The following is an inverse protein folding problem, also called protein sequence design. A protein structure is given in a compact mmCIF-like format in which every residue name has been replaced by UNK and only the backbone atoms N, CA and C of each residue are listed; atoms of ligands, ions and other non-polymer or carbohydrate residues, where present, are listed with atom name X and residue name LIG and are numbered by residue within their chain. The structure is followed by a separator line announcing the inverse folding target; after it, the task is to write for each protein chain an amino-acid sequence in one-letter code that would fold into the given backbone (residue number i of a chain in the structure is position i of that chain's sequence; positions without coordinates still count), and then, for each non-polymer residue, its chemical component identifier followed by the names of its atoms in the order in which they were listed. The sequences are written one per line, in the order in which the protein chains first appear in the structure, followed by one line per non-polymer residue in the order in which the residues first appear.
data_IF_658818867816
#
_entry.id   IF_658818867816
#
_cell.length_a   1.000
_cell.length_b   1.000
_cell.length_c   1.000
_cell.angle_alpha   90.00
_cell.angle_beta   90.00
_cell.angle_gamma   90.00
#
_symmetry.space_group_name_H-M   'P 1'
#
loop_
_entity.id
_entity.type
_entity.pdbx_description
1 polymer ?
#
# COMPACT_ATOMS: atom_id res chain seq x y z
N UNK A 1 -0.51 -1.79 15.81
CA UNK A 1 0.31 -1.93 14.58
C UNK A 1 1.25 -3.06 13.94
N UNK A 2 0.96 -3.45 13.02
CA UNK A 2 1.44 -4.69 12.29
C UNK A 2 2.95 -4.79 12.92
N UNK A 3 3.47 -5.20 13.27
CA UNK A 3 4.87 -5.63 14.06
C UNK A 3 5.51 -6.52 12.29
N UNK A 4 7.17 -6.03 12.45
CA UNK A 4 7.77 -6.94 11.20
C UNK A 4 7.45 -8.74 11.21
N UNK A 5 6.97 -8.77 12.26
CA UNK A 5 6.67 -10.48 12.17
C UNK A 5 5.09 -10.96 11.64
N UNK A 6 4.51 -9.75 11.92
CA UNK A 6 3.17 -10.09 11.26
C UNK A 6 3.32 -9.61 9.74
N UNK A 7 3.39 -8.35 9.71
CA UNK A 7 3.77 -8.12 8.00
C UNK A 7 4.26 -9.35 7.38
N UNK A 8 6.11 -10.64 8.03
CA UNK A 8 6.09 -11.52 7.34
C UNK A 8 5.38 -12.62 7.15
N UNK A 9 4.44 -12.81 8.38
CA UNK A 9 3.48 -13.80 8.51
C UNK A 9 2.36 -13.64 7.01
N UNK A 10 1.85 -12.36 7.27
CA UNK A 10 0.97 -12.56 6.04
C UNK A 10 1.74 -12.15 4.88
N UNK A 11 2.93 -11.97 4.61
CA UNK A 11 3.31 -12.47 3.21
C UNK A 11 3.33 -13.71 2.85
N UNK A 12 3.92 -14.27 3.72
CA UNK A 12 4.22 -15.54 3.58
C UNK A 12 2.80 -16.34 3.10
N UNK A 13 1.87 -16.13 3.78
CA UNK A 13 0.11 -16.11 3.55
C UNK A 13 -0.02 -15.94 2.02
N UNK A 14 -0.15 -14.58 2.21
CA UNK A 14 -0.30 -14.05 0.90
C UNK A 14 0.40 -15.08 -0.36
N UNK A 15 1.54 -15.36 -0.28
CA UNK A 15 2.44 -16.17 -1.38
C UNK A 15 2.19 -17.40 -1.61
N UNK A 16 1.86 -18.02 -0.61
CA UNK A 16 0.61 -19.66 -0.51
C UNK A 16 -0.21 -19.53 -1.23
N UNK A 17 -1.29 -18.61 -1.56
CA UNK A 17 -2.17 -18.28 -2.21
C UNK A 17 -2.14 -17.71 -3.26
N UNK A 18 -1.21 -17.02 -3.86
CA UNK A 18 -0.74 -16.09 -5.19
C UNK A 18 -1.40 -16.83 -6.42
N UNK A 19 -0.84 -18.28 -6.27
CA UNK A 19 -1.22 -18.73 -7.56
C UNK A 19 -2.81 -19.00 -7.49
N UNK A 20 -3.61 -19.40 -6.60
CA UNK A 20 -5.08 -19.01 -7.13
C UNK A 20 -5.47 -17.64 -7.37
N UNK A 21 -4.74 -16.56 -6.61
CA UNK A 21 -5.54 -15.45 -6.57
C UNK A 21 -5.27 -14.70 -8.05
N UNK A 22 -3.70 -15.23 -8.45
CA UNK A 22 -3.61 -13.73 -9.25
C UNK A 22 -4.30 -14.54 -10.95
N UNK A 23 -5.03 -15.52 -11.58
CA UNK A 23 -6.07 -15.90 -12.43
C UNK A 23 -7.46 -15.90 -12.07
N UNK A 24 -7.86 -15.50 -10.33
CA UNK A 24 -9.11 -15.14 -10.21
C UNK A 24 -9.82 -14.32 -10.88
N UNK A 25 -11.09 -13.86 -10.89
CA UNK A 25 -11.53 -12.82 -11.09
C UNK A 25 -11.32 -11.66 -9.95
N UNK A 26 -11.48 -12.15 -8.73
CA UNK A 26 -11.35 -11.55 -7.62
C UNK A 26 -10.21 -10.51 -7.54
N UNK A 27 -10.89 -9.60 -6.96
CA UNK A 27 -9.50 -8.20 -6.49
C UNK A 27 -9.73 -8.25 -5.36
N UNK A 28 -10.26 -8.62 -4.13
CA UNK A 28 -10.09 -9.07 -2.64
C UNK A 28 -10.15 -10.56 -2.45
N UNK A 29 -8.97 -10.89 -2.26
CA UNK A 29 -8.96 -12.19 -2.04
C UNK A 29 -9.11 -12.53 -0.59
N UNK A 30 -9.91 -13.06 0.38
CA UNK A 30 -9.53 -14.01 1.83
C UNK A 30 -8.79 -14.79 1.96
N UNK A 31 -7.63 -14.66 2.70
CA UNK A 31 -6.66 -15.54 2.99
C UNK A 31 -7.66 -16.78 3.87
N UNK A 32 -7.20 -17.98 3.73
CA UNK A 32 -7.68 -19.22 4.53
C UNK A 32 -7.30 -19.18 6.11
N UNK A 33 -5.57 -18.39 5.95
CA UNK A 33 -5.67 -18.51 7.63
C UNK A 33 -5.79 -17.08 8.49
N UNK A 34 -5.61 -17.31 10.07
CA UNK A 34 -5.88 -16.11 10.86
C UNK A 34 -4.56 -15.90 11.24
N UNK A 35 -3.99 -14.55 11.65
CA UNK A 35 -3.39 -14.33 12.42
C UNK A 35 -3.39 -14.73 14.10
N UNK A 36 -2.08 -15.00 14.70
CA UNK A 36 -2.09 -15.24 16.18
C UNK A 36 -3.38 -14.56 17.01
N UNK A 37 -3.55 -15.68 17.91
CA UNK A 37 -4.36 -14.58 18.85
C UNK A 37 -4.29 -13.16 19.41
N UNK A 38 -5.01 -12.11 18.90
CA UNK A 38 -4.47 -10.95 19.96
C UNK A 38 -4.07 -10.08 18.52
N UNK A 39 -3.55 -10.67 18.05
CA UNK A 39 -3.24 -9.14 16.49
C UNK A 39 -4.57 -9.13 15.62
N UNK A 40 -4.27 -7.89 14.60
CA UNK A 40 -5.65 -7.55 13.67
C UNK A 40 -5.45 -8.75 13.05
N UNK A 41 -6.88 -8.68 12.34
CA UNK A 41 -7.02 -9.38 11.30
C UNK A 41 -6.35 -9.26 10.22
N UNK A 42 -5.58 -10.32 8.91
CA UNK A 42 -5.09 -9.76 8.07
C UNK A 42 -6.00 -9.66 6.90
N UNK A 43 -4.99 -8.25 6.31
CA UNK A 43 -6.14 -7.12 5.02
C UNK A 43 -6.01 -8.93 4.25
N UNK A 44 -7.33 -8.30 3.14
CA UNK A 44 -7.45 -9.51 1.88
C UNK A 44 -6.39 -9.08 1.09
N UNK A 45 -6.00 -10.41 0.58
CA UNK A 45 -4.65 -10.45 -0.66
C UNK A 45 -5.27 -9.49 -1.79
N UNK A 46 -4.79 -8.21 -2.09
CA UNK A 46 -4.34 -7.58 -2.99
C UNK A 46 -2.40 -7.35 -3.71
N UNK A 47 -2.93 -6.78 -4.87
CA UNK A 47 -1.05 -6.78 -5.12
C UNK A 47 -0.75 -5.31 -4.14
N UNK A 48 -1.49 -4.61 -3.89
CA UNK A 48 -0.84 -3.46 -2.96
C UNK A 48 -0.80 -3.82 -1.98
N UNK A 49 -2.03 -4.70 -1.00
CA UNK A 49 -1.96 -4.72 0.33
C UNK A 49 -0.31 -5.84 0.22
N UNK A 50 0.02 -6.79 -0.27
CA UNK A 50 0.98 -7.79 -0.63
C UNK A 50 2.38 -6.36 -0.27
N UNK A 51 2.63 -5.52 -1.33
CA UNK A 51 3.50 -4.62 -1.97
C UNK A 51 3.66 -3.30 -0.70
N UNK A 52 2.32 -2.74 0.15
CA UNK A 52 2.56 -2.55 1.26
C UNK A 52 3.14 -3.45 2.41
N UNK A 53 3.04 -4.40 2.68
CA UNK A 53 3.29 -5.13 3.39
C UNK A 53 5.45 -5.48 3.25
N UNK A 54 5.20 -5.83 2.17
CA UNK A 54 7.06 -5.94 1.43
C UNK A 54 7.09 -4.06 1.60
N UNK A 55 6.68 -3.18 1.89
CA UNK A 55 7.52 -2.02 2.22
C UNK A 55 7.51 -1.94 3.19
N UNK A 56 6.43 -2.19 4.12
CA UNK A 56 6.91 -2.00 5.96
C UNK A 56 8.02 -2.78 6.28
N UNK A 57 8.50 -3.95 5.30
CA UNK A 57 9.82 -4.38 5.52
C UNK A 57 10.60 -4.19 5.60
N UNK A 58 11.00 -2.70 4.39
CA UNK A 58 12.10 -2.20 4.08
C UNK A 58 12.95 -1.53 4.86
N UNK A 59 13.22 -1.85 6.23
CA UNK A 59 13.70 -1.05 7.28
C UNK A 59 14.79 -2.06 8.00
N UNK A 60 15.65 -1.57 9.27
CA UNK A 60 15.90 -2.52 9.98
C UNK A 60 15.83 -3.25 10.20
N UNK A 61 16.17 -5.05 10.49
CA UNK A 61 15.48 -5.93 11.24
C UNK A 61 16.46 -6.85 11.54
N UNK A 62 16.23 -7.44 12.76
CA UNK A 62 16.76 -8.27 13.33
C UNK A 62 17.38 -9.57 12.26
N UNK A 63 18.60 -10.13 12.35
CA UNK A 63 18.62 -11.08 11.11
C UNK A 63 18.21 -12.26 10.55
N UNK A 64 17.45 -12.72 11.90
CA UNK A 64 16.35 -13.79 11.53
C UNK A 64 15.48 -13.85 10.54
N UNK A 65 15.03 -12.19 10.74
CA UNK A 65 13.94 -11.44 10.30
C UNK A 65 14.10 -11.36 8.93
N UNK A 66 15.09 -10.89 8.65
CA UNK A 66 16.30 -10.34 7.67
C UNK A 66 16.07 -11.61 6.44
N UNK A 67 16.40 -12.56 6.85
CA UNK A 67 16.40 -13.71 6.04
C UNK A 67 15.39 -14.38 5.74
N UNK A 68 14.55 -14.50 6.43
CA UNK A 68 13.06 -14.69 6.32
C UNK A 68 12.60 -13.94 4.89
N UNK A 69 12.57 -12.45 4.98
CA UNK A 69 12.48 -11.69 3.83
C UNK A 69 12.91 -11.73 2.87
N UNK A 70 14.34 -11.89 3.14
CA UNK A 70 15.07 -12.37 1.52
C UNK A 70 14.22 -13.53 0.63
N UNK A 71 14.18 -14.91 1.36
CA UNK A 71 13.60 -15.76 1.37
C UNK A 71 12.03 -15.43 0.18
N UNK A 72 11.24 -14.93 1.47
CA UNK A 72 10.29 -14.30 0.47
C UNK A 72 10.47 -13.60 -0.55
N UNK A 73 11.09 -12.73 -0.92
CA UNK A 73 11.49 -11.92 -1.84
C UNK A 73 11.87 -12.71 -2.97
N UNK A 74 12.51 -13.02 -2.63
CA UNK A 74 13.00 -14.46 -3.78
C UNK A 74 11.64 -15.43 -4.39
N UNK A 75 10.78 -15.94 -3.85
CA UNK A 75 9.47 -15.85 -4.18
C UNK A 75 8.59 -15.39 -4.84
N UNK A 76 8.41 -14.23 -4.48
CA UNK A 76 7.51 -13.18 -4.98
C UNK A 76 7.95 -13.17 -6.25
N UNK A 77 9.16 -12.52 -6.50
CA UNK A 77 10.13 -12.67 -8.27
C UNK A 77 9.64 -13.78 -8.94
N UNK A 78 9.69 -14.82 -8.13
CA UNK A 78 9.26 -15.97 -9.07
C UNK A 78 8.15 -16.21 -9.65
N UNK A 79 7.35 -15.90 -8.76
CA UNK A 79 5.32 -15.67 -9.13
C UNK A 79 5.39 -14.52 -10.03
N UNK A 80 6.25 -13.19 -9.72
CA UNK A 80 5.73 -12.31 -11.04
C UNK A 80 6.20 -13.10 -12.71
N UNK A 81 7.48 -13.11 -12.62
CA UNK A 81 8.06 -13.84 -13.37
C UNK A 81 7.31 -14.66 -14.36
N UNK A 82 6.73 -15.31 -13.46
CA UNK A 82 5.60 -16.43 -14.07
C UNK A 82 4.46 -15.92 -14.45
N UNK A 83 3.95 -15.34 -13.28
CA UNK A 83 2.68 -14.80 -13.93
C UNK A 83 2.37 -13.39 -14.15
N UNK A 84 3.93 -12.70 -14.96
CA UNK A 84 3.64 -11.38 -15.04
C UNK A 84 2.51 -10.60 -15.53
N UNK A 85 1.69 -11.31 -16.65
CA UNK A 85 0.88 -10.36 -17.29
C UNK A 85 -0.80 -10.40 -16.16
N UNK A 86 -0.57 -11.81 -15.56
CA UNK A 86 -1.85 -11.19 -14.11
C UNK A 86 -1.72 -10.38 -13.03
N UNK A 87 -0.22 -11.00 -12.56
CA UNK A 87 0.04 -9.52 -12.07
C UNK A 87 -0.59 -8.49 -12.32
N UNK A 88 0.33 -7.47 -13.41
CA UNK A 88 -0.13 -6.36 -14.29
C UNK A 88 -1.46 -6.24 -13.81
N UNK A 89 -2.09 -7.13 -14.57
CA UNK A 89 -3.84 -6.93 -14.29
C UNK A 89 -4.28 -6.63 -13.22
N UNK A 90 -4.19 -7.68 -12.79
CA UNK A 90 -4.31 -7.41 -11.04
C UNK A 90 -3.99 -6.03 -10.45
N UNK A 91 -2.78 -5.69 -10.50
CA UNK A 91 -2.11 -4.47 -10.23
C UNK A 91 -2.95 -2.97 -11.08
N UNK A 92 -3.52 -3.01 -12.13
CA UNK A 92 -4.09 -2.17 -13.34
C UNK A 92 -5.45 -1.78 -12.22
N UNK A 93 -6.22 -2.73 -12.03
CA UNK A 93 -7.57 -3.05 -11.62
C UNK A 93 -7.54 -2.30 -10.06
N UNK A 94 -7.03 -2.90 -9.15
CA UNK A 94 -6.43 -2.10 -8.03
C UNK A 94 -6.08 -0.43 -8.06
N UNK A 95 -5.06 -0.34 -8.90
CA UNK A 95 -4.66 0.99 -9.23
C UNK A 95 -5.61 2.10 -9.71
N UNK A 96 -7.00 1.32 -10.42
CA UNK A 96 -7.78 2.22 -10.76
C UNK A 96 -8.51 2.55 -9.59
N UNK A 97 -8.91 2.02 -8.81
CA UNK A 97 -9.70 1.71 -7.73
C UNK A 97 -8.73 2.84 -6.28
N UNK A 98 -7.69 2.56 -6.26
CA UNK A 98 -7.02 3.65 -5.33
C UNK A 98 -6.82 4.29 -5.59
N UNK A 99 -6.35 5.09 -6.74
CA UNK A 99 -6.93 6.43 -7.33
C UNK A 99 -8.18 7.07 -7.27
N UNK A 100 -9.03 6.31 -7.87
CA UNK A 100 -10.56 7.14 -7.61
C UNK A 100 -10.73 7.25 -5.88
N UNK A 101 -10.24 6.39 -4.90
CA UNK A 101 -10.57 6.64 -3.21
C UNK A 101 -9.94 7.72 -3.30
N UNK A 102 -8.08 7.94 -3.50
CA UNK A 102 -8.06 9.17 -3.44
C UNK A 102 -8.20 10.38 -3.56
N UNK A 103 -8.48 10.77 -5.08
CA UNK A 103 -9.07 11.61 -5.45
C UNK A 103 -10.67 12.37 -4.36
N UNK A 104 -11.75 11.09 -4.89
CA UNK A 104 -12.87 11.29 -3.91
C UNK A 104 -12.44 11.92 -2.41
N UNK A 105 -11.16 11.14 -1.67
CA UNK A 105 -10.92 11.59 -0.06
C UNK A 105 -10.44 13.12 -0.57
N UNK A 106 -9.76 13.75 -1.43
CA UNK A 106 -9.33 14.66 -1.81
C UNK A 106 -10.21 15.67 -2.27
N UNK A 107 -11.44 15.58 -2.71
CA UNK A 107 -12.96 16.27 -3.07
C UNK A 107 -13.68 16.60 -1.64
N UNK A 108 -13.70 15.45 -0.93
CA UNK A 108 -14.38 15.56 0.39
C UNK A 108 -13.64 16.43 1.39
N UNK A 109 -12.46 16.33 1.59
CA UNK A 109 -11.51 17.20 2.19
C UNK A 109 -11.29 18.62 2.13
N UNK A 110 -11.62 18.69 0.40
CA UNK A 110 -12.31 20.61 -0.03
C UNK A 110 -13.55 20.76 0.62
N UNK A 111 -14.30 20.14 0.93
CA UNK A 111 -15.90 20.60 1.57
C UNK A 111 -15.93 20.49 3.34
N UNK A 112 -15.06 19.87 3.42
CA UNK A 112 -15.62 19.53 4.90
C UNK A 112 -13.61 19.66 5.88
N UNK A 113 -13.93 19.98 6.71
CA UNK A 113 -12.61 20.51 7.89
C UNK A 113 -12.68 19.15 8.54
N UNK A 114 -13.46 18.24 8.79
CA UNK A 114 -13.60 16.89 9.90
C UNK A 114 -12.93 16.01 8.84
N UNK A 115 -12.68 16.17 7.57
CA UNK A 115 -12.25 15.18 6.80
C UNK A 115 -10.87 15.16 7.43
N UNK A 116 -9.93 16.08 7.93
CA UNK A 116 -8.63 16.12 8.04
C UNK A 116 -8.53 14.99 8.98
N UNK A 117 -9.04 14.62 9.94
CA UNK A 117 -8.80 13.98 11.04
C UNK A 117 -8.71 12.65 10.66
N UNK A 118 -9.09 12.28 8.94
CA UNK A 118 -9.51 10.83 8.79
C UNK A 118 -7.91 10.59 7.51
N UNK A 119 -7.32 11.92 7.58
CA UNK A 119 -6.22 11.66 6.38
C UNK A 119 -4.97 10.42 6.38
N UNK A 120 -4.31 10.50 7.77
CA UNK A 120 -3.38 8.88 8.39
C UNK A 120 -4.18 7.76 7.62
N UNK A 121 -5.26 7.57 7.61
CA UNK A 121 -6.02 6.13 7.08
C UNK A 121 -6.28 6.47 5.54
N UNK A 122 -6.87 7.43 4.72
CA UNK A 122 -7.15 7.78 3.70
C UNK A 122 -6.29 7.92 2.77
N UNK A 123 -4.44 8.68 3.57
CA UNK A 123 -3.62 8.47 2.73
C UNK A 123 -2.28 7.19 2.55
N UNK A 124 -3.32 6.05 3.25
CA UNK A 124 -3.18 4.71 2.83
C UNK A 124 -2.85 4.25 1.02
N UNK A 125 -4.47 4.69 0.77
CA UNK A 125 -4.91 4.63 -1.07
C UNK A 125 -3.82 5.88 -1.93
N UNK A 126 -3.17 6.44 -1.74
CA UNK A 126 -1.87 7.26 -2.15
C UNK A 126 -0.70 6.29 -2.28
N UNK A 127 -0.13 5.82 -0.91
CA UNK A 127 0.39 5.03 -0.89
C UNK A 127 0.33 3.66 -1.69
N UNK A 128 -0.94 2.89 -1.41
CA UNK A 128 -1.22 1.43 -2.01
C UNK A 128 -0.68 2.21 -4.17
N UNK A 129 -1.62 3.46 -4.37
CA UNK A 129 -1.27 3.05 -5.74
C UNK A 129 0.27 3.82 -6.43
N UNK A 130 1.12 4.59 -5.38
CA UNK A 130 2.45 4.56 -5.56
C UNK A 130 3.19 3.21 -6.26
N UNK A 131 2.85 2.54 -4.78
CA UNK A 131 3.67 0.76 -4.90
C UNK A 131 3.15 0.51 -5.90
N UNK A 132 2.09 0.37 -6.48
CA UNK A 132 1.05 -0.16 -8.05
C UNK A 132 1.68 0.49 -8.91
N UNK A 133 2.29 1.57 -9.09
CA UNK A 133 1.92 2.04 -10.38
C UNK A 133 3.63 1.93 -10.47
N UNK A 134 4.55 2.04 -9.57
CA UNK A 134 6.04 1.81 -9.56
C UNK A 134 6.60 -0.03 -9.33
N UNK A 135 5.98 -0.61 -8.10
CA UNK A 135 6.35 -2.17 -8.32
C UNK A 135 5.26 -3.34 -8.42
N UNK A 136 4.14 -2.80 -8.68
CA UNK A 136 3.00 -3.67 -9.31
C UNK A 136 2.88 -3.85 -11.20
N UNK A 137 4.06 -2.49 -11.59
CA UNK A 137 4.04 -2.45 -13.26
C UNK A 137 2.45 -2.14 -13.84
N UNK A 138 2.05 -1.63 -12.48
CA UNK A 138 0.54 -1.31 -13.28
C UNK A 138 0.76 -0.07 -14.70
N UNK A 139 0.35 -0.31 -15.26
CA UNK A 139 -0.17 0.77 -16.90
C UNK A 139 -1.33 0.97 -16.86
N UNK A 140 -1.39 2.05 -16.23
CA UNK A 140 -3.31 2.82 -16.20
C UNK A 140 -3.20 4.22 -16.45
N UNK A 141 -3.06 5.00 -17.24
CA UNK A 141 -2.64 6.43 -17.56
C UNK A 141 -3.93 7.10 -17.08
N UNK A 142 -4.91 6.78 -17.15
CA UNK A 142 -6.22 7.20 -16.77
C UNK A 142 -5.85 7.67 -15.20
N UNK A 143 -5.58 6.66 -14.22
CA UNK A 143 -5.53 6.36 -13.12
C UNK A 143 -4.24 7.13 -12.48
N UNK A 144 -3.09 6.86 -13.47
CA UNK A 144 -2.19 8.27 -13.13
C UNK A 144 -2.28 9.41 -12.98
N UNK A 145 -2.88 10.21 -14.21
CA UNK A 145 -3.66 11.10 -14.02
C UNK A 145 -4.38 11.87 -13.19
N UNK A 146 -5.18 10.88 -12.72
CA UNK A 146 -6.44 10.99 -11.56
C UNK A 146 -5.36 10.90 -10.18
N UNK A 147 -4.18 10.53 -10.00
CA UNK A 147 -3.76 10.46 -8.60
C UNK A 147 -2.98 11.79 -8.81
N UNK A 148 -1.93 11.98 -9.78
CA UNK A 148 -1.69 13.64 -10.66
C UNK A 148 -2.32 14.19 -9.92
N UNK A 149 -3.43 14.60 -10.14
CA UNK A 149 -4.79 15.62 -10.34
C UNK A 149 -5.05 15.74 -8.73
N UNK A 150 -4.82 14.69 -8.07
CA UNK A 150 -5.69 14.84 -6.98
C UNK A 150 -4.12 14.99 -5.80
N UNK A 151 -3.12 14.44 -6.16
CA UNK A 151 -1.71 15.09 -5.55
C UNK A 151 -1.45 17.12 -6.01
N UNK A 152 -1.82 17.47 -6.63
CA UNK A 152 -1.70 18.57 -6.73
C UNK A 152 -3.02 19.29 -6.02
N UNK A 153 -4.59 18.75 -5.33
CA UNK A 153 -5.17 19.89 -5.06
C UNK A 153 -4.36 19.15 -3.34
N UNK A 154 -3.80 17.98 -3.27
CA UNK A 154 -3.22 18.25 -1.57
C UNK A 154 -1.82 19.28 -1.56
N UNK A 155 -0.96 19.07 -2.56
CA UNK A 155 0.19 20.11 -2.42
C UNK A 155 -0.15 21.49 -1.77
N UNK A 156 -1.22 21.64 -3.19
CA UNK A 156 -1.73 23.34 -2.09
C UNK A 156 -2.47 23.90 -1.63
N UNK A 157 -2.61 22.43 -0.39
CA UNK A 157 -3.10 23.04 0.58
C UNK A 157 -2.25 22.37 1.84
N UNK A 158 -1.05 21.61 1.20
CA UNK A 158 0.13 20.90 2.32
C UNK A 158 0.61 21.77 3.49
N UNK A 159 0.63 21.40 4.58
CA UNK A 159 1.84 21.49 5.67
C UNK A 159 2.57 20.38 5.61
N UNK A 160 3.37 20.30 5.71
CA UNK A 160 4.49 20.10 6.40
C UNK A 160 5.02 19.89 7.85
N UNK A 161 4.57 18.78 8.45
CA UNK A 161 4.85 17.86 9.64
C UNK A 161 5.41 16.85 9.90
N UNK A 162 5.13 15.73 10.81
CA UNK A 162 5.50 15.45 11.48
C UNK A 162 5.31 14.01 10.47
N UNK A 163 5.59 12.72 10.41
CA UNK A 163 5.38 11.59 10.01
C UNK A 163 4.12 10.83 10.14
N UNK A 164 2.93 11.11 9.43
CA UNK A 164 1.60 10.66 9.96
C UNK A 164 1.18 8.86 10.05
N UNK A 165 2.13 8.20 10.18
CA UNK A 165 2.22 6.81 10.85
C UNK A 165 3.42 6.57 11.78
N UNK A 166 3.82 5.41 12.10
CA UNK A 166 4.48 5.27 13.36
C UNK A 166 5.93 5.38 12.92
N UNK A 167 6.58 5.95 13.81
CA UNK A 167 8.21 6.42 13.38
C UNK A 167 8.80 5.33 13.30
N UNK A 168 8.51 4.32 13.75
CA UNK A 168 9.74 3.08 13.49
C UNK A 168 9.39 2.43 11.94
N UNK A 169 8.31 3.20 10.99
CA UNK A 169 8.14 2.55 9.73
C UNK A 169 8.86 4.21 8.83
N UNK A 170 9.53 4.70 9.17
CA UNK A 170 10.44 6.24 8.92
C UNK A 170 11.11 5.62 7.60
N UNK A 171 12.37 4.78 8.36
CA UNK A 171 13.18 3.92 7.25
C UNK A 171 12.53 3.47 5.82
N UNK A 172 11.65 2.83 6.13
CA UNK A 172 10.78 1.82 5.33
C UNK A 172 9.72 3.19 4.01
N UNK A 173 9.68 4.45 4.23
CA UNK A 173 8.70 5.43 4.12
C UNK A 173 9.55 6.56 3.42
N UNK A 174 10.96 6.52 2.46
CA UNK A 174 11.98 7.78 2.49
C UNK A 174 10.53 9.22 1.52
N UNK A 175 11.29 9.98 2.42
CA UNK A 175 10.57 11.64 2.14
C UNK A 175 10.25 11.79 1.31
N UNK A 176 11.22 11.55 -0.07
CA UNK A 176 11.59 11.85 -1.17
C UNK A 176 11.03 11.74 -2.04
N UNK A 177 10.04 10.01 -1.92
CA UNK A 177 9.59 9.03 -2.27
C UNK A 177 7.65 9.64 -1.97
N UNK A 178 7.69 9.43 -0.51
CA UNK A 178 6.58 9.50 -0.19
C UNK A 178 6.35 10.91 0.54
N UNK A 179 6.19 11.76 -0.04
CA UNK A 179 6.35 13.16 1.05
C UNK A 179 5.02 13.70 1.74
N UNK A 180 4.18 13.47 0.78
CA UNK A 180 2.39 13.21 1.79
C UNK A 180 2.34 12.34 2.73
N UNK A 181 3.61 11.69 3.44
CA UNK A 181 3.43 10.74 4.77
C UNK A 181 4.36 11.78 5.82
N UNK A 182 4.68 13.16 5.27
CA UNK A 182 5.59 13.82 5.87
C UNK A 182 4.84 14.99 6.24
N UNK A 183 3.38 15.09 6.48
CA UNK A 183 2.47 16.34 6.64
C UNK A 183 0.76 16.01 6.49
N UNK A 184 0.00 17.13 6.61
CA UNK A 184 -0.77 16.79 6.24
C UNK A 184 -1.73 18.07 5.59
N UNK A 185 -2.96 18.11 4.97
CA UNK A 185 -3.22 19.42 4.76
C UNK A 185 -3.74 20.45 5.65
N UNK A 186 -3.24 21.38 5.51
CA UNK A 186 -3.71 22.30 6.41
C UNK A 186 -4.75 22.91 7.19
N UNK A 187 -5.80 22.58 6.12
CA UNK A 187 -7.83 22.71 6.21
C UNK A 187 -8.18 22.10 5.18
N UNK A 188 -9.25 20.72 5.22
CA UNK A 188 -9.84 20.64 4.66
C UNK A 188 -11.31 21.46 4.92
N UNK A 189 -11.99 22.22 3.70
CA UNK A 189 -13.17 23.12 3.70
C UNK A 189 -12.22 24.34 3.19
#
# INVERSE_FOLDING_TARGET
MPTPEYDLRYWEAALDELEAYLPSPELFWNLDVSPPPGEPAYPPLTVGNLLLARQRLQRPLPPELEARRQSLEQRLQAFIAQWRANWRQKAAKELEMRARLWAQYMDECAQSQAEAAFYSTEVRNRVLADLLMHEGEAELPAAEELVAYADTRLRARFEPGPFVWEEDLIPAFPKERFWYLYGRPAHCG
#
